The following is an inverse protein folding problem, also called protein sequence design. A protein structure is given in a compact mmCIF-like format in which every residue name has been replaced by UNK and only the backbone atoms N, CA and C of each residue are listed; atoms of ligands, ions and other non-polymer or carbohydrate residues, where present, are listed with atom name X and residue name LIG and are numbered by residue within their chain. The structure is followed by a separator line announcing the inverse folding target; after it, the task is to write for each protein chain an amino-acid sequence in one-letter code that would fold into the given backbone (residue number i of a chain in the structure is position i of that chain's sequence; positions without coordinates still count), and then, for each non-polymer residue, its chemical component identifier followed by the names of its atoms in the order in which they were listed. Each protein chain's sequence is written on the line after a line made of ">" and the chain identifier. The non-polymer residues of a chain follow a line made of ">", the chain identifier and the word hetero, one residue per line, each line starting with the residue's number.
data_IF_821730343391
#
_entry.id   IF_821730343391
#
_cell.length_a   1.000
_cell.length_b   1.000
_cell.length_c   1.000
_cell.angle_alpha   90.00
_cell.angle_beta   90.00
_cell.angle_gamma   90.00
#
_symmetry.space_group_name_H-M   'P 1'
#
loop_
_entity.id
_entity.type
_entity.pdbx_description
1 polymer ?
#
# COMPACT_ATOMS: atom_id res chain seq x y z
N UNK A 1 -3.55 2.13 28.74
CA UNK A 1 -4.63 2.68 27.26
C UNK A 1 -5.75 2.98 28.63
N UNK A 2 -6.62 3.70 28.08
CA UNK A 2 -7.78 4.38 28.71
C UNK A 2 -9.31 3.58 28.02
N UNK A 3 -10.30 3.29 29.33
CA UNK A 3 -11.61 2.08 28.82
C UNK A 3 -12.12 3.32 28.43
N UNK A 4 -13.10 3.95 27.61
CA UNK A 4 -14.01 4.65 27.49
C UNK A 4 -15.78 4.52 27.16
N UNK A 5 -15.65 3.29 26.87
CA UNK A 5 -16.99 2.83 27.09
C UNK A 5 -16.85 0.85 26.89
N UNK A 6 -18.13 0.71 27.63
CA UNK A 6 -18.16 -1.13 28.01
C UNK A 6 -19.74 -1.18 27.90
N UNK A 7 -20.08 -2.34 26.89
CA UNK A 7 -21.15 -2.86 26.43
C UNK A 7 -21.66 -4.12 27.61
N UNK A 8 -22.74 -4.57 27.71
CA UNK A 8 -22.56 -5.70 28.46
C UNK A 8 -24.30 -6.28 28.35
N UNK A 9 -23.58 -7.12 27.57
CA UNK A 9 -25.19 -7.09 26.42
C UNK A 9 -25.62 -8.62 25.89
N UNK A 10 -26.30 -9.67 25.69
CA UNK A 10 -26.56 -10.86 24.90
C UNK A 10 -26.03 -9.99 23.22
N UNK A 11 -26.46 -8.74 23.01
CA UNK A 11 -26.70 -8.47 21.43
C UNK A 11 -25.86 -7.45 21.65
N UNK A 12 -25.32 -7.39 19.97
CA UNK A 12 -24.47 -6.08 19.74
C UNK A 12 -25.37 -4.34 20.50
N UNK A 13 -23.69 -3.60 20.49
CA UNK A 13 -25.07 -2.53 21.19
C UNK A 13 -25.26 -1.86 20.20
N UNK A 14 -26.64 -1.09 20.58
CA UNK A 14 -27.44 0.10 19.40
C UNK A 14 -26.01 0.79 19.49
N UNK A 15 -25.71 1.29 18.37
CA UNK A 15 -24.36 2.06 17.98
C UNK A 15 -24.56 3.64 18.48
N UNK A 16 -25.47 4.19 18.28
CA UNK A 16 -26.70 5.29 18.48
C UNK A 16 -26.25 5.65 20.07
N UNK A 17 -26.70 5.23 21.00
CA UNK A 17 -26.80 4.82 22.31
C UNK A 17 -25.44 4.54 22.35
N UNK A 18 -24.69 3.90 22.42
CA UNK A 18 -23.51 3.86 22.21
C UNK A 18 -22.42 4.45 22.46
N UNK A 19 -22.08 4.91 21.38
CA UNK A 19 -21.57 6.22 20.62
C UNK A 19 -21.50 7.40 20.51
N UNK A 20 -23.46 7.97 21.14
CA UNK A 20 -22.98 9.52 21.07
C UNK A 20 -22.34 10.05 22.44
N UNK A 21 -22.53 9.57 23.83
CA UNK A 21 -22.12 9.95 25.08
C UNK A 21 -20.35 10.13 24.06
N UNK A 22 -19.18 9.30 24.06
CA UNK A 22 -18.30 9.55 22.88
C UNK A 22 -18.41 10.75 22.43
N UNK A 23 -19.36 10.73 21.40
CA UNK A 23 -19.03 12.20 20.33
C UNK A 23 -19.22 13.16 20.62
N UNK A 24 -20.19 13.30 21.92
CA UNK A 24 -20.67 14.63 22.49
C UNK A 24 -19.52 15.01 23.44
N UNK A 25 -18.37 14.15 24.03
CA UNK A 25 -17.43 14.69 24.83
C UNK A 25 -16.32 14.64 23.81
N UNK A 26 -16.10 14.01 23.10
CA UNK A 26 -15.05 14.15 22.26
C UNK A 26 -14.95 15.67 21.96
N UNK A 27 -16.30 15.99 21.30
CA UNK A 27 -16.52 17.71 20.42
C UNK A 27 -16.50 18.92 21.19
N UNK A 28 -16.86 18.78 22.90
CA UNK A 28 -16.54 19.13 24.60
C UNK A 28 -14.87 19.30 24.23
N UNK A 29 -14.40 18.04 24.27
CA UNK A 29 -12.63 18.47 24.72
C UNK A 29 -11.93 18.98 23.30
N UNK A 30 -12.56 19.20 22.38
CA UNK A 30 -11.70 19.16 21.04
C UNK A 30 -11.66 20.85 21.11
N UNK A 31 -12.71 21.56 21.86
CA UNK A 31 -12.91 22.88 21.80
C UNK A 31 -12.37 23.67 23.20
N UNK A 32 -12.32 22.72 24.40
CA UNK A 32 -12.86 23.25 25.76
C UNK A 32 -11.03 22.59 26.14
N UNK A 33 -10.55 21.44 25.48
CA UNK A 33 -9.11 21.04 26.25
C UNK A 33 -9.75 20.21 27.69
N UNK A 34 -8.44 19.66 28.52
CA UNK A 34 -8.54 19.27 29.05
C UNK A 34 -7.20 19.36 30.20
N UNK A 35 -7.38 20.18 31.41
CA UNK A 35 -5.83 20.27 32.36
C UNK A 35 -5.48 18.71 32.96
N UNK A 36 -3.89 18.94 32.87
CA UNK A 36 -3.17 17.66 33.89
C UNK A 36 -2.39 17.64 33.88
N UNK A 37 -1.46 16.96 35.28
CA UNK A 37 -0.22 17.58 35.08
C UNK A 37 0.99 16.67 35.13
N UNK A 38 1.94 16.86 34.38
CA UNK A 38 3.61 15.94 34.21
C UNK A 38 4.62 16.78 34.56
N UNK A 39 4.86 15.74 35.34
CA UNK A 39 6.52 16.43 36.48
C UNK A 39 6.64 17.60 36.90
N UNK A 40 5.10 18.06 37.55
CA UNK A 40 4.83 19.16 38.42
C UNK A 40 4.78 20.53 37.06
N UNK A 41 4.39 20.15 35.80
CA UNK A 41 3.91 21.13 35.43
C UNK A 41 2.83 20.92 34.68
N UNK A 42 1.49 22.37 34.75
CA UNK A 42 0.27 21.86 34.24
C UNK A 42 0.29 22.33 33.16
N UNK A 43 0.01 20.81 32.14
CA UNK A 43 -0.43 20.76 30.96
C UNK A 43 -1.78 21.26 30.68
N UNK A 44 -2.17 21.95 29.66
CA UNK A 44 -3.59 21.67 29.06
C UNK A 44 -3.41 21.18 27.31
N UNK A 45 -4.33 20.24 27.31
CA UNK A 45 -4.17 19.47 26.04
C UNK A 45 -5.87 19.61 25.46
N UNK A 46 -5.45 18.67 24.02
CA UNK A 46 -7.28 18.71 23.29
C UNK A 46 -7.35 17.61 22.50
N UNK A 47 -8.06 16.88 22.57
CA UNK A 47 -8.97 15.66 21.91
C UNK A 47 -9.19 15.51 20.73
N UNK A 48 -8.50 15.07 19.32
CA UNK A 48 -8.64 15.03 18.31
C UNK A 48 -8.52 13.52 17.68
N UNK A 49 -9.78 12.56 17.62
CA UNK A 49 -9.79 11.55 17.04
C UNK A 49 -9.44 11.38 15.42
N UNK A 50 -8.48 11.14 15.42
CA UNK A 50 -7.63 10.28 14.17
C UNK A 50 -8.05 9.24 13.66
N UNK A 51 -8.25 8.25 14.24
CA UNK A 51 -8.45 6.81 13.48
C UNK A 51 -9.25 5.92 14.93
N UNK A 52 -10.05 4.96 13.76
CA UNK A 52 -10.89 3.73 14.56
C UNK A 52 -10.56 2.72 14.05
N UNK A 53 -9.67 1.96 14.77
CA UNK A 53 -9.29 0.88 14.44
C UNK A 53 -9.98 -0.16 14.86
N UNK A 54 -10.94 -0.68 14.01
CA UNK A 54 -12.17 -1.44 14.33
C UNK A 54 -12.33 -2.93 12.99
N UNK A 55 -12.82 -4.14 13.09
CA UNK A 55 -12.62 -5.20 11.96
C UNK A 55 -14.15 -4.10 11.03
N UNK A 56 -14.41 -5.59 10.17
CA UNK A 56 -14.99 -5.14 9.24
C UNK A 56 -16.85 -4.79 9.91
N UNK A 57 -16.63 -5.93 10.53
CA UNK A 57 -18.56 -5.77 10.77
C UNK A 57 -18.71 -4.79 11.83
N UNK A 58 -18.03 -4.27 12.65
CA UNK A 58 -18.15 -3.36 13.72
C UNK A 58 -17.82 -2.56 13.02
N UNK A 59 -17.05 -1.84 12.02
CA UNK A 59 -17.27 -0.92 11.09
C UNK A 59 -18.19 -0.40 10.57
N UNK A 60 -19.03 -1.79 10.05
CA UNK A 60 -20.37 -1.39 9.37
C UNK A 60 -21.19 -0.84 10.27
N UNK A 61 -21.30 -1.65 11.67
CA UNK A 61 -22.24 -1.30 12.25
C UNK A 61 -21.83 0.19 12.76
N UNK A 62 -21.02 0.75 13.41
CA UNK A 62 -20.31 2.01 13.63
C UNK A 62 -20.88 3.05 12.38
N UNK A 63 -20.91 2.85 11.45
CA UNK A 63 -21.16 3.51 10.00
C UNK A 63 -22.59 3.31 9.66
N UNK A 64 -23.77 2.55 10.67
CA UNK A 64 -24.59 2.45 10.04
C UNK A 64 -24.64 1.96 8.32
N UNK A 65 -23.93 0.98 7.86
CA UNK A 65 -24.03 0.56 6.55
C UNK A 65 -24.32 -0.99 6.85
N UNK A 66 -24.65 -1.42 5.65
CA UNK A 66 -25.13 -3.19 5.43
C UNK A 66 -23.27 -3.45 5.61
N UNK A 67 -23.42 -4.77 6.48
CA UNK A 67 -22.11 -5.45 5.95
C UNK A 67 -21.28 -5.78 5.08
N UNK A 68 -20.06 -6.19 5.44
CA UNK A 68 -19.12 -6.50 4.52
C UNK A 68 -19.69 -7.29 2.93
N UNK A 69 -20.38 -8.60 3.32
CA UNK A 69 -20.99 -9.02 2.55
C UNK A 69 -22.67 -8.75 1.93
N UNK A 70 -23.26 -7.45 2.35
CA UNK A 70 -23.79 -6.94 1.52
C UNK A 70 -23.85 -6.09 0.55
N UNK A 71 -24.94 -5.95 -0.37
CA UNK A 71 -24.85 -5.03 -1.98
C UNK A 71 -24.28 -3.65 -1.16
N UNK A 72 -22.84 -3.36 -2.25
CA UNK A 72 -22.33 -2.21 -1.77
C UNK A 72 -21.63 -1.86 -0.24
N UNK A 73 -21.35 -3.32 0.50
CA UNK A 73 -21.07 -3.52 1.97
C UNK A 73 -19.57 -2.69 2.06
N UNK A 74 -18.70 -2.38 1.03
CA UNK A 74 -17.68 -1.79 0.93
C UNK A 74 -17.90 -0.34 1.49
N UNK A 75 -17.15 -0.20 2.74
CA UNK A 75 -16.73 1.00 3.65
C UNK A 75 -15.45 2.03 2.94
N UNK A 76 -14.76 2.06 1.70
CA UNK A 76 -14.19 2.27 1.21
C UNK A 76 -14.29 2.95 -0.70
N UNK A 77 -15.33 2.58 -0.96
CA UNK A 77 -15.73 2.40 -2.38
C UNK A 77 -16.99 1.63 -2.20
N UNK A 78 -17.93 2.03 -3.75
CA UNK A 78 -18.56 2.10 -4.05
C UNK A 78 -18.99 0.43 -5.31
N UNK A 79 -18.40 -0.64 -4.37
CA UNK A 79 -18.37 -1.46 -5.50
C UNK A 79 -19.47 -2.50 -5.06
N UNK A 80 -20.08 -2.84 -6.35
CA UNK A 80 -21.05 -3.94 -6.04
C UNK A 80 -20.97 -5.36 -6.00
N UNK A 81 -21.83 -5.76 -4.85
CA UNK A 81 -21.41 -7.42 -5.03
C UNK A 81 -22.38 -8.16 -5.72
N UNK A 82 -21.50 -9.54 -6.59
CA UNK A 82 -22.70 -10.41 -6.89
C UNK A 82 -22.42 -11.28 -6.14
N UNK A 83 -23.49 -12.29 -6.27
CA UNK A 83 -24.02 -13.37 -6.00
C UNK A 83 -22.58 -14.43 -6.64
N UNK A 84 -21.65 -15.22 -6.06
CA UNK A 84 -20.90 -16.51 -6.80
C UNK A 84 -21.30 -17.37 -6.14
N UNK A 85 -21.49 -18.45 -6.24
CA UNK A 85 -21.73 -19.80 -5.80
C UNK A 85 -22.35 -19.97 -4.58
N UNK A 86 -23.50 -19.03 -4.09
CA UNK A 86 -24.57 -18.67 -3.21
C UNK A 86 -23.67 -17.68 -1.83
N UNK A 87 -22.17 -17.42 -2.80
CA UNK A 87 -21.32 -16.61 -1.39
C UNK A 87 -21.55 -15.09 -2.45
N UNK A 88 -21.55 -13.78 -1.52
CA UNK A 88 -21.36 -12.53 -2.33
C UNK A 88 -19.75 -12.51 -2.49
N UNK A 89 -19.39 -11.96 -3.31
CA UNK A 89 -18.30 -11.47 -3.61
C UNK A 89 -18.38 -10.42 -4.16
N UNK A 90 -17.23 -9.52 -4.33
CA UNK A 90 -16.28 -8.78 -4.85
C UNK A 90 -15.81 -9.09 -6.19
N UNK A 91 -16.26 -8.60 -7.32
CA UNK A 91 -16.06 -9.19 -8.51
C UNK A 91 -14.75 -8.86 -9.06
N UNK A 92 -13.75 -9.02 -9.55
CA UNK A 92 -12.71 -8.15 -10.36
C UNK A 92 -13.31 -7.31 -11.43
N UNK A 93 -13.18 -6.19 -11.28
CA UNK A 93 -13.85 -4.90 -12.47
C UNK A 93 -12.48 -4.72 -13.51
N UNK A 94 -12.50 -4.21 -15.01
CA UNK A 94 -11.39 -3.31 -15.58
C UNK A 94 -11.11 -2.17 -15.40
N UNK A 95 -12.21 -1.19 -14.66
CA UNK A 95 -12.47 0.09 -14.29
C UNK A 95 -12.26 0.35 -12.80
N UNK A 96 -11.70 1.09 -12.25
CA UNK A 96 -11.60 1.79 -10.81
C UNK A 96 -12.89 1.84 -10.61
N UNK A 97 -13.42 1.78 -9.73
CA UNK A 97 -14.71 2.18 -9.09
C UNK A 97 -14.15 3.64 -7.97
N UNK A 98 -15.59 4.31 -8.15
CA UNK A 98 -15.46 5.23 -7.09
C UNK A 98 -15.01 5.25 -5.92
N UNK A 99 -14.33 6.00 -5.37
CA UNK A 99 -14.39 5.80 -3.72
C UNK A 99 -14.96 6.84 -3.11
N UNK A 100 -15.48 6.35 -1.86
CA UNK A 100 -16.28 6.67 -0.80
C UNK A 100 -15.06 8.47 -0.30
N UNK A 101 -15.76 8.92 0.29
CA UNK A 101 -15.14 10.17 0.32
C UNK A 101 -16.29 10.69 1.48
N UNK A 102 -15.87 11.33 2.85
CA UNK A 102 -16.35 12.10 3.43
C UNK A 102 -17.84 12.67 3.71
N UNK A 103 -17.73 13.40 2.82
CA UNK A 103 -18.60 14.41 2.26
C UNK A 103 -20.25 13.46 1.19
N UNK A 104 -19.27 12.32 0.27
CA UNK A 104 -20.39 11.59 0.02
C UNK A 104 -21.14 10.25 0.69
N UNK A 105 -20.25 10.06 1.92
CA UNK A 105 -21.03 8.82 2.65
C UNK A 105 -22.68 10.10 4.18
N UNK A 106 -21.83 11.32 3.97
CA UNK A 106 -22.38 12.30 4.72
C UNK A 106 -24.32 12.38 3.87
N UNK A 107 -23.80 12.77 2.67
CA UNK A 107 -24.51 12.94 1.62
C UNK A 107 -25.58 11.88 1.61
N UNK A 108 -25.33 11.00 1.54
CA UNK A 108 -26.12 9.47 1.31
C UNK A 108 -26.75 8.91 2.90
N UNK A 109 -26.14 9.36 3.78
CA UNK A 109 -26.93 9.75 5.19
C UNK A 109 -27.60 10.20 5.34
N UNK A 110 -27.85 11.51 4.85
CA UNK A 110 -28.90 12.41 4.81
C UNK A 110 -30.31 11.66 4.13
N UNK A 111 -29.66 11.23 2.92
CA UNK A 111 -30.55 10.88 1.83
C UNK A 111 -31.43 9.73 2.41
N UNK A 112 -30.79 8.90 2.85
CA UNK A 112 -31.01 7.49 3.67
C UNK A 112 -32.45 7.75 4.81
N UNK A 113 -31.58 9.24 5.27
CA UNK A 113 -32.71 9.52 6.52
C UNK A 113 -34.18 10.04 5.88
N UNK A 114 -34.32 10.75 4.64
CA UNK A 114 -35.34 10.81 4.19
C UNK A 114 -36.17 10.26 3.66
N UNK A 115 -35.29 9.17 3.58
CA UNK A 115 -36.28 7.99 2.33
C UNK A 115 -37.00 7.17 3.38
N UNK A 116 -37.23 7.26 4.84
CA UNK A 116 -37.58 6.57 5.78
C UNK A 116 -36.46 5.64 6.28
N UNK A 117 -35.97 5.43 5.58
CA UNK A 117 -34.86 4.19 6.16
C UNK A 117 -35.49 2.70 5.88
N UNK A 118 -36.36 2.84 4.53
CA UNK A 118 -36.90 1.58 4.43
C UNK A 118 -36.03 1.12 2.99
N UNK A 119 -34.98 2.10 2.34
CA UNK A 119 -34.27 1.77 1.62
C UNK A 119 -32.32 2.01 1.60
N UNK A 120 -31.55 1.34 1.14
CA UNK A 120 -30.54 1.85 1.83
C UNK A 120 -29.92 2.42 0.27
N UNK A 121 -28.91 3.65 0.40
CA UNK A 121 -28.74 4.50 -0.83
C UNK A 121 -27.03 3.56 -0.73
N UNK A 122 -26.59 2.71 -1.77
CA UNK A 122 -25.32 2.82 -2.02
C UNK A 122 -24.96 1.63 -0.65
N UNK A 123 -25.61 0.87 -0.13
CA UNK A 123 -24.82 -0.03 1.57
C UNK A 123 -25.20 1.45 2.82
N UNK A 124 -25.73 2.07 2.62
CA UNK A 124 -25.92 3.01 3.89
C UNK A 124 -27.42 3.17 4.12
N UNK A 125 -27.29 2.92 5.38
CA UNK A 125 -28.60 2.73 5.81
C UNK A 125 -29.21 4.09 6.80
N UNK A 126 -28.43 5.04 6.95
CA UNK A 126 -28.82 6.09 7.52
C UNK A 126 -27.75 7.07 7.91
N UNK A 127 -28.03 7.78 8.99
CA UNK A 127 -27.01 8.56 9.77
C UNK A 127 -26.37 7.80 10.80
N UNK A 128 -25.17 7.67 11.07
CA UNK A 128 -24.57 7.34 12.12
C UNK A 128 -23.78 8.48 13.28
N UNK A 129 -24.01 8.27 14.05
CA UNK A 129 -23.71 9.50 15.71
C UNK A 129 -22.30 9.78 14.93
N UNK A 130 -21.23 9.09 14.61
CA UNK A 130 -20.13 9.29 14.37
C UNK A 130 -20.07 10.57 12.83
N UNK A 131 -20.94 10.78 11.87
CA UNK A 131 -21.33 12.13 11.26
C UNK A 131 -21.08 13.46 11.84
N UNK A 132 -21.71 13.19 13.30
CA UNK A 132 -21.41 14.60 14.26
C UNK A 132 -19.73 14.55 14.52
N UNK A 133 -19.14 13.75 14.67
CA UNK A 133 -17.92 13.69 15.29
C UNK A 133 -17.31 14.57 14.75
N UNK A 134 -16.45 15.69 15.27
CA UNK A 134 -15.69 17.20 14.57
C UNK A 134 -14.39 16.89 14.72
N UNK A 135 -13.69 16.51 13.41
CA UNK A 135 -12.39 16.79 12.70
C UNK A 135 -12.21 14.69 12.57
N UNK A 136 -13.06 14.37 12.23
CA UNK A 136 -12.86 13.13 11.89
C UNK A 136 -13.94 12.55 10.70
N UNK A 137 -12.88 12.25 9.90
CA UNK A 137 -12.93 12.15 8.46
C UNK A 137 -13.86 10.16 8.43
N UNK A 138 -14.82 9.86 7.83
CA UNK A 138 -15.83 8.64 8.05
C UNK A 138 -15.37 7.57 7.35
N UNK A 139 -14.63 8.10 6.30
CA UNK A 139 -13.35 7.01 5.11
C UNK A 139 -12.33 7.30 5.96
N UNK A 140 -11.43 8.12 5.83
CA UNK A 140 -9.91 8.35 5.76
C UNK A 140 -9.96 7.70 7.71
N UNK A 141 -10.54 8.44 8.87
CA UNK A 141 -10.55 8.16 10.10
C UNK A 141 -10.68 6.20 10.25
N UNK A 142 -11.79 5.57 8.88
CA UNK A 142 -11.76 4.20 10.03
C UNK A 142 -10.78 3.75 9.43
N UNK A 143 -9.55 3.04 10.11
CA UNK A 143 -8.46 2.36 9.68
C UNK A 143 -8.70 1.12 9.66
N UNK A 144 -7.78 0.43 8.64
CA UNK A 144 -8.02 -1.13 7.94
C UNK A 144 -7.58 -1.92 9.30
N UNK A 145 -8.25 -2.53 9.83
CA UNK A 145 -7.52 -3.70 11.05
C UNK A 145 -6.95 -4.41 10.25
N UNK A 146 -5.33 -4.43 10.25
CA UNK A 146 -4.34 -5.36 9.65
C UNK A 146 -4.49 -6.30 9.78
N UNK A 147 -4.77 -7.23 11.23
CA UNK A 147 -5.43 -8.69 12.00
C UNK A 147 -5.94 -9.38 10.81
N UNK A 148 -6.92 -8.46 11.10
CA UNK A 148 -8.35 -9.52 10.57
C UNK A 148 -8.23 -9.25 8.45
N UNK A 149 -7.69 -8.30 8.31
CA UNK A 149 -7.76 -7.97 6.69
C UNK A 149 -6.57 -8.26 6.39
N UNK A 150 -5.13 -8.14 6.85
CA UNK A 150 -4.19 -8.71 5.70
C UNK A 150 -4.32 -9.95 6.55
N UNK A 151 -3.52 -10.33 7.69
CA UNK A 151 -3.53 -11.51 8.03
C UNK A 151 -4.40 -12.84 7.96
N UNK A 152 -5.45 -12.62 8.71
CA UNK A 152 -6.41 -13.57 8.32
C UNK A 152 -7.41 -13.29 7.13
N UNK A 153 -7.39 -12.64 6.98
CA UNK A 153 -7.84 -12.15 5.54
C UNK A 153 -7.16 -12.87 4.02
N UNK A 154 -6.10 -11.28 3.89
CA UNK A 154 -5.46 -11.72 2.49
C UNK A 154 -4.54 -13.08 2.25
N UNK A 155 -3.35 -12.86 3.67
CA UNK A 155 -2.69 -13.59 3.64
C UNK A 155 -2.64 -15.21 3.92
N UNK A 156 -4.09 -15.50 4.65
CA UNK A 156 -4.54 -17.21 5.01
C UNK A 156 -5.48 -17.62 3.63
N UNK A 157 -6.10 -16.79 3.00
CA UNK A 157 -6.50 -16.74 1.92
C UNK A 157 -5.69 -17.38 0.62
N UNK A 158 -4.81 -16.34 0.45
CA UNK A 158 -3.56 -16.73 -0.43
C UNK A 158 -3.18 -18.00 -0.54
N UNK A 159 -2.53 -18.66 0.98
CA UNK A 159 -2.04 -19.75 1.41
C UNK A 159 -2.93 -21.11 0.99
N UNK A 160 -4.22 -20.49 1.29
CA UNK A 160 -5.20 -21.37 0.98
C UNK A 160 -5.66 -22.13 -0.82
N UNK A 161 -5.51 -20.73 -1.17
CA UNK A 161 -5.93 -20.55 -2.94
C UNK A 161 -4.44 -21.88 -3.62
N UNK A 162 -3.04 -21.17 -3.01
CA UNK A 162 -1.74 -22.07 -3.22
C UNK A 162 -1.42 -23.47 -2.74
N UNK A 163 -2.51 -23.75 -1.72
CA UNK A 163 -2.80 -25.09 -1.40
C UNK A 163 -3.61 -25.73 -1.91
N UNK A 164 -4.97 -25.35 -2.52
CA UNK A 164 -5.93 -26.46 -2.15
C UNK A 164 -6.23 -26.66 -4.05
N UNK A 165 -5.51 -25.50 -4.60
CA UNK A 165 -5.84 -25.96 -6.65
C UNK A 165 -5.11 -26.47 -7.14
N UNK A 166 -5.33 -27.86 -7.18
CA UNK A 166 -4.25 -28.45 -7.90
C UNK A 166 -4.48 -28.85 -9.16
N UNK A 167 -5.33 -28.36 -10.09
CA UNK A 167 -5.12 -27.76 -11.25
C UNK A 167 -4.77 -26.71 -11.41
N UNK A 168 -3.98 -25.79 -10.67
CA UNK A 168 -3.55 -24.98 -11.36
C UNK A 168 -1.99 -24.67 -11.20
N UNK A 169 -0.65 -24.11 -12.20
CA UNK A 169 0.47 -24.07 -12.25
C UNK A 169 0.86 -23.49 -11.28
N UNK A 170 -0.08 -22.69 -10.31
CA UNK A 170 0.53 -21.92 -9.27
C UNK A 170 0.53 -23.15 -7.93
N UNK A 171 -0.14 -24.04 -8.10
CA UNK A 171 -0.52 -24.85 -7.25
C UNK A 171 1.10 -25.76 -6.15
N UNK A 172 1.41 -25.66 -5.02
CA UNK A 172 1.98 -25.80 -3.90
C UNK A 172 1.56 -26.73 -3.16
N UNK A 173 0.52 -27.66 -3.12
CA UNK A 173 -0.38 -28.54 -2.02
C UNK A 173 0.55 -29.78 -2.35
N UNK A 174 1.42 -30.38 -3.38
CA UNK A 174 1.89 -31.62 -3.47
C UNK A 174 2.47 -32.10 -2.34
N UNK A 175 2.88 -33.50 -1.94
CA UNK A 175 3.48 -33.51 -0.92
C UNK A 175 5.17 -33.63 -0.63
N UNK A 176 5.26 -33.28 -1.59
CA UNK A 176 6.89 -33.40 -2.23
C UNK A 176 7.07 -31.73 -1.79
N UNK A 177 6.66 -30.82 -2.26
CA UNK A 177 6.41 -29.58 -1.93
C UNK A 177 6.01 -28.92 -0.46
N UNK A 178 5.36 -29.40 0.05
CA UNK A 178 4.39 -29.37 1.52
C UNK A 178 5.95 -30.15 2.36
N UNK A 179 6.57 -31.16 2.13
CA UNK A 179 7.66 -31.41 2.84
C UNK A 179 8.49 -30.31 2.82
N UNK A 180 9.07 -30.36 1.43
CA UNK A 180 10.41 -29.19 1.16
C UNK A 180 9.91 -28.04 2.03
N UNK A 181 9.04 -27.36 1.99
CA UNK A 181 8.03 -25.97 2.84
C UNK A 181 7.80 -26.11 4.00
N UNK A 182 7.85 -27.28 4.52
CA UNK A 182 7.90 -27.90 6.02
C UNK A 182 9.53 -27.85 6.16
N UNK A 183 10.37 -28.66 5.58
CA UNK A 183 12.06 -28.71 6.20
C UNK A 183 12.28 -27.42 6.28
N UNK A 184 11.89 -26.46 5.37
CA UNK A 184 12.98 -24.83 5.55
C UNK A 184 11.69 -23.93 6.41
N UNK A 185 10.61 -24.19 6.93
CA UNK A 185 10.00 -23.08 8.01
C UNK A 185 10.28 -24.06 9.38
N UNK A 186 10.26 -25.22 9.60
CA UNK A 186 11.21 -25.89 10.93
C UNK A 186 12.48 -25.55 11.05
N UNK A 187 13.26 -25.26 10.06
CA UNK A 187 15.01 -25.53 10.16
C UNK A 187 14.67 -23.62 10.69
N UNK A 188 14.23 -22.42 10.77
CA UNK A 188 13.95 -21.54 10.97
C UNK A 188 14.15 -20.76 12.26
N UNK A 189 14.92 -20.87 12.70
CA UNK A 189 15.26 -20.26 14.27
C UNK A 189 14.86 -18.97 14.48
N UNK A 190 13.65 -18.26 14.82
CA UNK A 190 13.33 -16.85 14.96
C UNK A 190 13.97 -16.04 16.25
N UNK A 191 14.75 -14.58 15.87
CA UNK A 191 15.37 -13.94 17.20
C UNK A 191 13.69 -13.75 18.09
N UNK A 192 14.09 -13.35 19.94
CA UNK A 192 13.04 -13.51 20.89
C UNK A 192 12.53 -12.47 20.82
N UNK A 193 12.18 -11.45 19.75
CA UNK A 193 11.13 -11.01 19.52
C UNK A 193 10.33 -11.38 18.54
N UNK A 194 10.28 -12.69 18.45
CA UNK A 194 9.01 -13.21 17.82
C UNK A 194 9.13 -14.30 18.37
N UNK A 195 7.74 -14.02 19.39
CA UNK A 195 7.39 -15.37 20.56
C UNK A 195 6.67 -16.32 19.88
N UNK A 196 6.65 -16.74 19.17
CA UNK A 196 6.53 -18.05 18.47
C UNK A 196 7.40 -18.92 17.36
N UNK A 197 7.58 -19.94 17.86
CA UNK A 197 8.38 -21.03 16.69
C UNK A 197 7.56 -21.19 15.90
N UNK A 198 7.91 -21.28 14.14
CA UNK A 198 6.98 -21.49 13.48
C UNK A 198 6.58 -23.25 13.56
N UNK A 199 5.45 -23.60 12.85
CA UNK A 199 5.01 -24.81 13.13
C UNK A 199 5.05 -25.14 11.80
N UNK A 200 4.20 -26.82 11.87
CA UNK A 200 4.15 -27.47 9.97
C UNK A 200 3.02 -26.03 9.14
N UNK A 201 3.13 -26.42 7.94
CA UNK A 201 2.45 -25.28 7.09
C UNK A 201 0.63 -25.97 7.16
N UNK A 202 0.97 -27.41 7.70
CA UNK A 202 -0.15 -28.16 7.50
C UNK A 202 -1.33 -27.64 8.58
N UNK A 203 -0.80 -27.47 9.60
CA UNK A 203 -1.32 -26.84 11.05
C UNK A 203 -2.05 -25.33 10.71
N UNK A 204 -1.76 -25.04 9.44
CA UNK A 204 -2.02 -23.33 9.36
C UNK A 204 -3.28 -23.14 9.45
N UNK A 205 -4.37 -23.74 9.66
CA UNK A 205 -5.86 -23.52 9.60
C UNK A 205 -6.12 -23.67 11.68
N UNK A 206 -4.81 -23.45 12.15
CA UNK A 206 -4.81 -23.31 13.62
C UNK A 206 -3.91 -22.11 14.16
N UNK A 207 -3.70 -21.11 12.80
CA UNK A 207 -2.56 -20.67 13.07
C UNK A 207 -3.35 -19.17 13.50
N UNK A 208 -2.77 -18.41 14.44
CA UNK A 208 -2.95 -17.05 15.34
C UNK A 208 -2.40 -16.10 13.98
N UNK A 209 -3.19 -14.72 14.00
CA UNK A 209 -2.29 -13.59 13.52
C UNK A 209 -0.83 -13.26 13.44
N UNK A 210 -0.85 -13.29 15.01
CA UNK A 210 1.12 -13.63 14.95
C UNK A 210 1.90 -14.31 13.85
N UNK A 211 1.52 -15.55 14.00
CA UNK A 211 2.35 -16.79 12.95
C UNK A 211 1.65 -16.44 11.80
N UNK A 212 0.75 -15.68 11.05
CA UNK A 212 0.85 -15.25 9.84
C UNK A 212 1.19 -14.29 9.52
N UNK A 213 1.91 -13.07 10.61
CA UNK A 213 2.52 -12.28 10.79
C UNK A 213 3.71 -12.52 10.11
N UNK A 214 4.38 -13.56 10.90
CA UNK A 214 5.63 -13.86 10.92
C UNK A 214 5.76 -14.50 9.29
N UNK A 215 5.04 -15.41 8.94
CA UNK A 215 4.71 -16.01 7.63
C UNK A 215 5.06 -14.75 6.52
N UNK A 216 4.24 -14.15 6.56
CA UNK A 216 4.22 -12.93 5.69
C UNK A 216 5.03 -12.14 5.48
N UNK A 217 5.49 -11.80 6.59
CA UNK A 217 7.30 -10.68 6.75
C UNK A 217 8.22 -11.09 6.47
N UNK A 218 8.52 -12.83 7.25
CA UNK A 218 9.68 -13.09 7.24
C UNK A 218 10.26 -14.73 6.38
N UNK A 219 9.06 -15.61 6.92
CA UNK A 219 9.31 -16.48 6.40
C UNK A 219 9.17 -16.98 4.83
N UNK A 220 7.78 -16.62 4.59
CA UNK A 220 7.13 -17.01 2.65
C UNK A 220 7.74 -17.32 2.20
N UNK A 221 8.68 -16.28 1.97
CA UNK A 221 10.27 -15.57 0.56
C UNK A 221 10.63 -17.11 0.87
N UNK A 222 11.35 -17.36 1.83
CA UNK A 222 12.42 -18.45 1.89
C UNK A 222 11.97 -19.68 1.95
N UNK A 223 10.98 -20.29 2.60
CA UNK A 223 9.94 -21.27 2.83
C UNK A 223 9.33 -21.81 1.34
N UNK A 224 9.19 -20.89 0.46
CA UNK A 224 8.15 -20.84 -1.05
C UNK A 224 9.66 -20.24 -2.06
N UNK A 225 11.02 -20.25 -2.02
CA UNK A 225 11.60 -20.13 -3.12
C UNK A 225 12.07 -20.92 -3.81
N UNK A 226 11.95 -20.96 -5.18
CA UNK A 226 11.85 -22.11 -6.30
C UNK A 226 10.61 -22.82 -5.87
N UNK A 227 9.64 -22.70 -5.21
CA UNK A 227 8.59 -24.22 -5.39
C UNK A 227 7.01 -23.33 -6.15
N UNK A 228 7.13 -21.83 -5.87
CA UNK A 228 5.99 -21.36 -6.60
C UNK A 228 6.48 -21.41 -8.32
N UNK A 229 5.94 -22.01 -9.18
CA UNK A 229 6.19 -21.69 -10.74
C UNK A 229 7.33 -20.32 -10.64
N UNK A 230 8.15 -20.14 -11.58
CA UNK A 230 9.39 -19.05 -11.45
C UNK A 230 8.39 -18.23 -12.92
N UNK A 231 7.09 -18.51 -12.74
CA UNK A 231 6.81 -17.80 -14.18
C UNK A 231 6.03 -16.41 -13.38
N UNK A 232 6.17 -15.42 -13.75
CA UNK A 232 5.33 -14.34 -14.08
C UNK A 232 6.25 -12.88 -13.89
N UNK A 233 7.00 -12.36 -12.89
CA UNK A 233 7.61 -11.44 -12.42
C UNK A 233 9.34 -12.09 -12.71
N UNK A 234 9.88 -11.54 -13.52
CA UNK A 234 11.65 -12.19 -13.56
C UNK A 234 12.03 -10.25 -13.37
N UNK A 235 13.17 -10.58 -12.59
CA UNK A 235 13.92 -8.52 -12.14
C UNK A 235 15.21 -8.71 -13.11
N UNK A 236 15.57 -8.02 -13.58
CA UNK A 236 16.63 -7.78 -14.68
C UNK A 236 17.39 -6.48 -14.10
N UNK A 237 18.51 -6.92 -14.06
CA UNK A 237 19.34 -5.95 -13.44
C UNK A 237 19.82 -4.96 -15.19
N UNK A 238 19.84 -4.97 -16.44
CA UNK A 238 20.34 -4.28 -17.44
C UNK A 238 19.07 -4.05 -18.80
N UNK A 239 18.61 -3.52 -19.04
CA UNK A 239 17.71 -3.25 -20.68
C UNK A 239 18.27 -2.52 -21.20
N UNK A 240 18.20 -2.67 -22.72
CA UNK A 240 18.90 -2.28 -24.03
C UNK A 240 17.06 -1.44 -24.61
N UNK A 241 17.76 -0.26 -24.58
CA UNK A 241 16.35 0.25 -25.06
C UNK A 241 16.46 1.67 -26.38
N UNK A 242 16.35 1.54 -27.22
CA UNK A 242 16.28 2.55 -28.32
C UNK A 242 18.25 2.64 -28.85
N UNK A 243 18.54 1.72 -28.37
CA UNK A 243 20.06 1.12 -28.76
C UNK A 243 20.99 1.50 -27.48
N UNK A 244 20.15 2.26 -26.47
CA UNK A 244 21.05 2.65 -25.61
C UNK A 244 20.66 1.99 -24.05
N UNK A 245 22.24 1.91 -23.68
CA UNK A 245 22.36 0.53 -22.75
C UNK A 245 21.21 1.04 -20.54
N UNK A 246 20.83 0.76 -20.09
CA UNK A 246 20.10 1.12 -19.17
C UNK A 246 20.20 0.08 -18.02
N UNK A 247 20.58 0.40 -16.57
CA UNK A 247 21.09 -0.71 -15.60
C UNK A 247 20.27 0.15 -14.21
N UNK A 248 20.35 -1.10 -13.39
CA UNK A 248 19.44 -0.41 -12.24
C UNK A 248 21.25 -0.29 -10.97
N UNK A 249 20.33 0.92 -10.19
CA UNK A 249 21.43 1.00 -9.46
C UNK A 249 22.36 0.10 -8.53
N UNK A 250 21.37 -0.93 -8.39
CA UNK A 250 22.00 -2.16 -7.81
C UNK A 250 23.23 -3.02 -8.60
N UNK A 251 23.83 -2.45 -9.75
CA UNK A 251 24.37 -3.38 -10.72
C UNK A 251 25.84 -2.64 -10.12
N UNK A 252 26.38 -3.81 -9.67
CA UNK A 252 27.69 -2.91 -9.43
C UNK A 252 28.68 -4.02 -9.88
N UNK A 253 29.55 -3.00 -10.58
CA UNK A 253 30.87 -3.86 -11.31
C UNK A 253 31.98 -2.87 -11.31
N UNK A 254 33.44 -3.27 -11.36
CA UNK A 254 35.02 -2.35 -11.36
C UNK A 254 34.92 -1.12 -12.22
N UNK A 255 34.69 -1.56 -12.85
CA UNK A 255 34.39 0.37 -13.86
C UNK A 255 33.27 0.05 -14.27
N UNK A 256 32.63 1.38 -14.13
CA UNK A 256 31.20 1.70 -15.03
C UNK A 256 30.84 3.00 -15.15
N UNK A 257 30.48 3.52 -16.02
CA UNK A 257 29.51 4.78 -16.69
C UNK A 257 28.08 4.59 -15.66
N UNK A 258 27.78 5.34 -15.07
CA UNK A 258 26.50 5.66 -14.42
C UNK A 258 25.50 5.93 -15.13
N UNK A 259 24.79 4.58 -16.14
CA UNK A 259 23.88 4.25 -16.96
C UNK A 259 22.41 4.13 -16.11
N UNK A 260 22.53 3.85 -14.86
CA UNK A 260 20.67 4.25 -14.42
C UNK A 260 19.89 5.14 -14.05
N UNK A 261 20.41 6.89 -14.98
CA UNK A 261 20.33 7.54 -14.88
C UNK A 261 19.86 8.19 -16.37
N UNK A 262 18.15 8.32 -16.15
CA UNK A 262 17.76 8.99 -17.60
C UNK A 262 17.01 10.16 -17.47
N UNK A 263 16.15 10.47 -18.53
CA UNK A 263 15.19 11.76 -18.86
C UNK A 263 13.63 10.81 -19.04
N UNK A 264 13.03 11.05 -18.34
CA UNK A 264 11.17 10.42 -18.98
C UNK A 264 10.33 11.45 -19.22
N UNK A 265 9.97 10.96 -20.38
CA UNK A 265 9.10 11.85 -21.26
C UNK A 265 8.36 13.34 -21.01
N UNK A 266 7.64 13.00 -19.55
CA UNK A 266 6.86 14.41 -18.90
C UNK A 266 8.36 15.09 -18.65
N UNK A 267 9.65 15.21 -19.09
CA UNK A 267 10.27 16.21 -18.40
C UNK A 267 11.29 15.90 -17.21
N UNK A 268 10.53 15.32 -16.85
CA UNK A 268 11.51 14.54 -15.64
C UNK A 268 12.59 13.90 -15.31
N UNK A 269 13.72 13.30 -14.36
CA UNK A 269 14.39 12.50 -14.45
C UNK A 269 13.73 11.69 -13.27
N UNK A 270 14.80 10.34 -14.14
CA UNK A 270 14.71 9.36 -13.08
C UNK A 270 15.93 8.30 -12.36
N UNK A 271 16.07 7.53 -11.48
CA UNK A 271 17.09 6.93 -11.08
C UNK A 271 16.69 5.34 -11.15
N UNK A 272 16.84 4.56 -12.36
CA UNK A 272 16.33 2.75 -12.23
C UNK A 272 16.72 2.62 -10.86
N UNK A 273 15.61 1.67 -10.14
CA UNK A 273 16.11 1.04 -9.01
C UNK A 273 15.66 -0.73 -9.50
N UNK A 274 14.87 -1.10 -9.93
CA UNK A 274 14.90 -2.22 -10.24
C UNK A 274 13.91 -2.24 -11.79
N UNK A 275 14.30 -2.95 -12.70
CA UNK A 275 13.30 -3.92 -13.82
C UNK A 275 12.86 -4.89 -13.58
N UNK A 276 11.17 -5.10 -13.47
CA UNK A 276 10.49 -6.24 -13.87
C UNK A 276 10.15 -6.11 -14.91
N UNK A 277 10.18 -7.84 -15.54
CA UNK A 277 9.52 -8.03 -16.39
C UNK A 277 8.59 -9.39 -16.18
N UNK A 278 6.74 -8.26 -15.76
CA UNK A 278 5.72 -9.33 -15.80
C UNK A 278 5.18 -10.12 -17.22
N UNK A 279 4.58 -10.85 -16.99
CA UNK A 279 3.77 -11.79 -17.75
C UNK A 279 2.62 -12.03 -17.65
N UNK A 280 1.52 -11.82 -17.83
CA UNK A 280 0.11 -12.08 -17.53
C UNK A 280 -0.97 -12.04 -18.85
N UNK A 281 -1.86 -13.01 -19.08
CA UNK A 281 -2.67 -13.09 -20.13
C UNK A 281 -1.70 -12.84 -21.37
N UNK A 282 -0.76 -13.92 -21.70
CA UNK A 282 0.27 -13.66 -23.18
C UNK A 282 0.62 -12.04 -23.46
N UNK A 283 0.18 -10.95 -22.06
CA UNK A 283 1.11 -9.98 -22.77
C UNK A 283 2.30 -9.76 -21.34
N UNK A 284 3.29 -9.60 -21.95
CA UNK A 284 4.85 -9.03 -21.62
C UNK A 284 4.69 -8.01 -21.33
N UNK A 285 4.62 -7.32 -20.38
CA UNK A 285 5.05 -6.00 -19.09
C UNK A 285 6.14 -5.90 -18.57
N UNK A 286 6.75 -4.32 -19.03
CA UNK A 286 7.98 -3.96 -18.29
C UNK A 286 8.13 -3.31 -17.71
N UNK A 287 8.16 -3.07 -16.60
CA UNK A 287 7.29 -1.84 -14.98
C UNK A 287 9.03 -2.00 -14.93
N UNK A 288 9.61 -0.70 -14.74
CA UNK A 288 10.85 0.07 -14.23
C UNK A 288 10.64 0.76 -13.14
N UNK A 289 10.66 0.75 -12.40
CA UNK A 289 10.92 0.95 -10.67
C UNK A 289 11.89 2.41 -10.35
N UNK A 290 11.67 3.62 -10.53
CA UNK A 290 12.49 4.97 -10.34
C UNK A 290 12.17 5.42 -9.15
N UNK A 291 13.51 5.92 -8.63
CA UNK A 291 12.95 7.17 -7.91
C UNK A 291 13.26 8.52 -8.71
N UNK A 292 11.86 9.61 -8.71
CA UNK A 292 12.39 10.96 -9.37
C UNK A 292 13.88 11.52 -8.98
N UNK A 293 14.12 12.60 -9.79
CA UNK A 293 15.32 13.42 -9.33
C UNK A 293 14.49 14.39 -9.36
N UNK A 294 14.49 15.34 -8.45
CA UNK A 294 14.43 17.56 -8.33
C UNK A 294 15.33 17.68 -8.88
N UNK A 295 15.50 18.76 -10.25
CA UNK A 295 15.99 19.69 -11.11
C UNK A 295 15.24 20.64 -9.83
N UNK A 296 16.92 21.58 -9.33
CA UNK A 296 16.87 22.68 -9.22
C UNK A 296 17.14 23.72 -10.54
N UNK A 297 16.85 25.25 -10.53
CA UNK A 297 16.63 26.29 -11.68
C UNK A 297 18.16 26.75 -11.60
N UNK A 298 19.31 26.64 -10.71
CA UNK A 298 20.41 26.90 -10.46
C UNK A 298 21.17 26.36 -11.30
N UNK A 299 22.42 26.94 -12.19
CA UNK A 299 23.06 26.82 -13.40
C UNK A 299 24.65 26.74 -12.38
N UNK A 300 25.33 26.12 -13.22
CA UNK A 300 26.43 25.67 -12.17
C UNK A 300 27.54 26.75 -12.24
N UNK A 301 27.40 27.85 -13.88
CA UNK A 301 28.20 28.84 -14.04
C UNK A 301 26.98 29.97 -14.85
N UNK A 302 26.80 31.07 -14.39
CA UNK A 302 26.66 32.10 -14.60
C UNK A 302 27.60 33.29 -14.98
N UNK A 303 28.33 33.02 -15.97
CA UNK A 303 29.23 33.75 -16.76
C UNK A 303 28.95 34.37 -18.21
N UNK A 304 29.47 35.96 -18.21
CA UNK A 304 28.69 36.50 -18.96
C UNK A 304 28.73 36.05 -20.80
N UNK A 305 30.20 34.94 -20.66
CA UNK A 305 30.40 34.65 -22.09
C UNK A 305 29.95 33.48 -22.09
N UNK A 306 29.34 32.14 -21.43
CA UNK A 306 28.96 31.24 -21.66
C UNK A 306 28.02 30.64 -20.84
N UNK A 307 26.75 29.82 -21.26
CA UNK A 307 25.62 29.32 -20.18
C UNK A 307 25.52 27.98 -20.64
N UNK A 308 25.81 27.28 -19.88
CA UNK A 308 25.93 25.79 -19.63
C UNK A 308 24.68 25.13 -19.42
N UNK A 309 23.36 25.23 -20.43
CA UNK A 309 22.10 25.16 -19.93
C UNK A 309 22.04 23.35 -19.88
N UNK A 310 22.91 22.99 -20.43
CA UNK A 310 22.58 21.21 -20.09
C UNK A 310 22.87 20.46 -19.09
N UNK A 311 23.59 21.31 -18.08
CA UNK A 311 23.70 21.09 -16.66
C UNK A 311 23.21 21.68 -15.48
N UNK A 312 22.75 21.50 -14.89
CA UNK A 312 21.91 21.92 -13.55
C UNK A 312 21.87 21.12 -12.17
N UNK A 313 22.06 22.11 -11.34
CA UNK A 313 21.79 21.15 -10.12
C UNK A 313 20.49 20.58 -9.59
N UNK A 314 21.05 19.60 -8.46
CA UNK A 314 19.96 18.19 -8.52
C UNK A 314 20.06 18.03 -6.91
N UNK A 315 18.64 17.30 -6.92
CA UNK A 315 18.81 16.63 -5.22
C UNK A 315 17.85 15.41 -5.77
N UNK A 316 18.44 14.58 -4.51
CA UNK A 316 17.31 13.27 -4.17
C UNK A 316 16.84 13.56 -3.13
N UNK A 317 15.20 13.11 -3.43
CA UNK A 317 14.58 13.33 -2.50
C UNK A 317 14.96 12.17 -1.36
N UNK A 318 14.85 12.73 -0.01
CA UNK A 318 15.05 11.89 1.18
C UNK A 318 13.68 10.53 0.99
N UNK A 319 12.43 11.03 0.84
CA UNK A 319 11.51 10.51 0.30
C UNK A 319 12.09 8.93 -0.51
N UNK A 320 11.52 8.00 0.31
CA UNK A 320 11.88 6.24 -0.36
C UNK A 320 10.60 6.08 -1.52
N UNK A 321 9.95 7.05 -1.96
CA UNK A 321 9.10 7.02 -3.22
C UNK A 321 8.96 6.71 -4.27
N UNK A 322 8.96 5.20 -4.70
CA UNK A 322 9.29 4.56 -5.52
C UNK A 322 7.83 4.54 -6.84
N UNK A 323 8.23 5.39 -8.02
CA UNK A 323 7.55 5.75 -9.16
C UNK A 323 7.31 4.18 -10.13
N UNK A 324 6.59 3.88 -10.76
CA UNK A 324 6.69 3.24 -12.16
C UNK A 324 6.14 3.51 -13.05
N UNK A 325 7.33 3.62 -14.04
CA UNK A 325 6.99 3.77 -15.72
C UNK A 325 7.44 2.81 -16.33
N UNK A 326 6.93 2.78 -17.65
CA UNK A 326 7.31 1.49 -18.40
C UNK A 326 8.58 1.70 -19.60
N UNK A 327 8.57 1.24 -20.23
CA UNK A 327 9.61 1.45 -21.44
C UNK A 327 9.50 2.55 -22.40
N UNK A 328 8.49 3.07 -22.94
CA UNK A 328 7.98 4.05 -23.64
C UNK A 328 8.51 4.93 -22.55
N UNK A 329 8.26 5.25 -21.41
CA UNK A 329 8.39 6.65 -20.74
C UNK A 329 9.86 6.87 -20.68
N UNK A 330 10.69 5.97 -21.12
CA UNK A 330 12.34 6.47 -20.83
C UNK A 330 12.50 7.06 -22.06
N UNK A 331 12.87 8.47 -21.94
CA UNK A 331 12.85 9.76 -22.97
C UNK A 331 14.55 9.38 -23.99
N UNK A 332 15.57 9.62 -23.01
CA UNK A 332 17.23 9.93 -23.10
C UNK A 332 18.02 8.95 -22.02
N UNK A 333 19.28 8.32 -22.47
CA UNK A 333 20.23 8.65 -20.93
C UNK A 333 20.50 9.81 -20.68
N UNK A 334 21.11 10.00 -19.21
CA UNK A 334 21.46 11.24 -18.37
C UNK A 334 22.65 10.70 -17.53
N UNK A 335 23.51 11.71 -17.46
CA UNK A 335 24.87 11.57 -16.40
C UNK A 335 24.12 12.23 -15.47
N UNK A 336 24.63 11.71 -14.13
CA UNK A 336 24.65 12.50 -12.75
C UNK A 336 25.73 12.58 -12.01
N UNK A 337 26.89 13.23 -11.96
CA UNK A 337 27.77 13.77 -11.04
C UNK A 337 27.68 14.00 -9.95
N UNK A 338 28.49 14.19 -9.21
CA UNK A 338 28.96 14.10 -7.74
C UNK A 338 30.17 15.04 -7.80
N UNK A 339 29.68 16.40 -7.45
CA UNK A 339 31.05 17.66 -7.90
C UNK A 339 30.80 18.30 -6.48
N UNK A 340 32.32 18.20 -5.39
CA UNK A 340 31.73 18.74 -4.43
C UNK A 340 31.19 18.18 -3.31
N UNK A 341 30.92 17.03 -2.86
CA UNK A 341 29.44 16.93 -2.30
C UNK A 341 27.75 17.32 -2.73
N UNK A 342 28.22 18.32 -4.28
CA UNK A 342 26.86 18.85 -5.25
C UNK A 342 26.52 17.88 -6.00
N UNK A 343 25.10 17.81 -6.39
CA UNK A 343 24.60 16.59 -7.43
C UNK A 343 23.97 17.45 -8.48
N UNK A 344 25.05 17.20 -9.50
CA UNK A 344 24.62 17.69 -11.30
C UNK A 344 24.28 16.72 -12.29
N UNK A 345 23.40 17.08 -12.39
CA UNK A 345 22.72 15.96 -14.04
C UNK A 345 22.63 16.86 -15.30
N UNK A 346 23.48 16.19 -16.02
CA UNK A 346 24.31 16.78 -17.44
C UNK A 346 22.94 15.70 -18.66
N UNK A 347 22.10 17.00 -19.54
CA UNK A 347 21.35 16.49 -20.45
C UNK A 347 22.81 16.25 -22.00
N UNK A 348 22.24 15.13 -22.71
CA UNK A 348 22.52 15.06 -23.84
C UNK A 348 21.70 15.74 -25.06
N UNK A 349 21.82 16.64 -26.05
CA UNK A 349 21.02 16.98 -26.98
C UNK A 349 21.35 15.99 -28.21
N UNK A 350 20.49 15.87 -28.88
CA UNK A 350 20.73 14.71 -29.87
C UNK A 350 21.92 14.40 -31.23
N UNK A 351 22.55 15.86 -30.86
CA UNK A 351 23.34 16.48 -32.14
C UNK A 351 24.74 15.77 -31.44
N UNK A 352 25.00 15.36 -30.04
CA UNK A 352 26.51 15.17 -29.41
C UNK A 352 26.48 13.52 -29.27
N UNK A 353 25.58 12.76 -29.45
CA UNK A 353 25.71 11.52 -29.45
C UNK A 353 26.26 10.83 -30.41
N UNK A 354 26.85 11.05 -31.62
CA UNK A 354 28.19 10.50 -32.19
C UNK A 354 29.32 10.62 -32.18
N UNK A 355 29.69 11.33 -30.78
CA UNK A 355 31.13 12.02 -30.81
C UNK A 355 31.94 10.94 -29.44
N UNK A 356 30.87 10.00 -28.52
CA UNK A 356 30.99 10.40 -27.18
C UNK A 356 31.27 8.49 -27.11
N UNK A 357 30.91 8.06 -27.46
CA UNK A 357 30.94 6.24 -27.79
C UNK A 357 32.26 5.72 -28.33
N UNK A 358 33.46 5.82 -27.63
CA UNK A 358 35.03 5.22 -27.31
C UNK A 358 35.22 4.88 -26.32
#
# INVERSE_FOLDING_TARGET
>A
MVLIGLWVAKKEPDMKIFLQPFVDKANELSITGFKWNYNSEDIHSYLFPLGCCVDSPARSSMLNMKKFNGSYGCTYCEHPTESVDGFRKYPMLNEPLPSRTDDSIKQKMITAAHENRKLDIMGILGPSPLMYLKHFDLVKGMVLDFMHSCLLGVTESHMTILMTNAKEDYYIGSPAKIHLINERLLSIKPPSCIARIPRNIEERNQWKASQWLSWLIYYSLICLQGILPDNKCSIYHKIILNGCRYTSCTYNQCKKTNDSVFKIRDGDFGIIKKICKLEYNNTVNVFIFVNKIRIEDTYLIENTDVCVKHIKHCTIPQTNDINIITCDDIHQPCILMNIKSQLFRCSFNKAMTAKYIH
#
